data_IF_637281248596
#
_entry.id   IF_637281248596
#
_cell.length_a   1.000
_cell.length_b   1.000
_cell.length_c   1.000
_cell.angle_alpha   90.00
_cell.angle_beta   90.00
_cell.angle_gamma   90.00
#
_symmetry.space_group_name_H-M   'P 1'
#
loop_
_entity.id
_entity.type
_entity.pdbx_description
1 polymer ?
#
# COMPACT_ATOMS: atom_id res chain seq x y z
N UNK A 1 -6.07 -19.13 -18.85
CA UNK A 1 -6.63 -17.33 -18.87
C UNK A 1 -7.94 -17.67 -18.01
N UNK A 2 -8.46 -16.67 -16.94
CA UNK A 2 -9.38 -16.82 -16.18
C UNK A 2 -10.36 -15.23 -16.46
N UNK A 3 -11.22 -15.32 -17.39
CA UNK A 3 -11.98 -13.62 -17.46
C UNK A 3 -13.50 -13.91 -17.21
N UNK A 4 -14.16 -13.13 -16.38
CA UNK A 4 -15.41 -13.01 -16.24
C UNK A 4 -16.37 -12.49 -17.48
N UNK A 5 -15.73 -11.73 -17.84
CA UNK A 5 -16.53 -11.06 -19.26
C UNK A 5 -16.06 -11.51 -20.60
N UNK A 6 -16.36 -12.46 -21.16
CA UNK A 6 -15.45 -12.80 -22.72
C UNK A 6 -17.08 -12.97 -23.52
N UNK A 7 -17.20 -12.40 -24.32
CA UNK A 7 -15.98 -11.52 -25.34
C UNK A 7 -16.81 -10.51 -25.11
N UNK A 8 -17.85 -10.05 -23.82
CA UNK A 8 -18.10 -8.60 -24.18
C UNK A 8 -17.29 -7.90 -23.21
N UNK A 9 -17.63 -6.32 -23.33
CA UNK A 9 -16.72 -5.27 -22.67
C UNK A 9 -16.66 -6.01 -20.95
N UNK A 10 -15.66 -5.19 -20.07
CA UNK A 10 -15.96 -5.76 -18.46
C UNK A 10 -17.01 -5.17 -17.88
N UNK A 11 -17.81 -5.61 -16.77
CA UNK A 11 -18.43 -4.65 -16.21
C UNK A 11 -19.79 -5.23 -16.76
N UNK A 12 -21.01 -5.10 -16.10
CA UNK A 12 -22.07 -5.17 -16.45
C UNK A 12 -22.59 -3.68 -17.25
N UNK A 13 -23.47 -3.59 -17.91
CA UNK A 13 -24.36 -2.46 -18.61
C UNK A 13 -25.52 -1.61 -17.66
N UNK A 14 -25.91 -1.92 -16.67
CA UNK A 14 -27.05 -1.24 -16.06
C UNK A 14 -26.00 -0.60 -14.34
N UNK A 15 -26.89 0.44 -14.45
CA UNK A 15 -26.74 1.26 -13.39
C UNK A 15 -26.78 0.90 -11.95
N UNK A 16 -25.64 1.51 -11.00
CA UNK A 16 -26.32 1.36 -9.43
C UNK A 16 -27.61 1.43 -8.99
N UNK A 17 -28.87 1.89 -9.53
CA UNK A 17 -30.04 1.92 -9.26
C UNK A 17 -30.55 0.41 -9.27
N UNK A 18 -30.47 -0.17 -10.39
CA UNK A 18 -30.43 -1.68 -10.37
C UNK A 18 -29.79 -2.43 -9.86
N UNK A 19 -28.59 -2.10 -9.95
CA UNK A 19 -27.76 -3.18 -8.20
C UNK A 19 -28.76 -2.48 -6.80
N UNK A 20 -29.15 -1.45 -6.32
CA UNK A 20 -29.65 -1.30 -5.11
C UNK A 20 -31.28 -1.97 -5.31
N UNK A 21 -32.18 -1.87 -6.21
CA UNK A 21 -33.14 -2.23 -6.87
C UNK A 21 -33.68 -3.85 -6.55
N UNK A 22 -32.45 -4.16 -7.28
CA UNK A 22 -32.21 -6.06 -7.72
C UNK A 22 -32.07 -6.74 -5.78
N UNK A 23 -30.96 -5.67 -4.89
CA UNK A 23 -30.74 -6.52 -3.74
C UNK A 23 -32.02 -6.91 -2.68
N UNK A 24 -30.83 -8.02 -2.33
CA UNK A 24 -32.11 -8.29 -0.78
C UNK A 24 -32.88 -6.82 0.42
N UNK A 25 -34.05 -7.46 0.12
CA UNK A 25 -34.97 -6.35 1.12
C UNK A 25 -33.96 -5.83 2.43
N UNK A 26 -33.14 -6.64 3.12
CA UNK A 26 -32.76 -6.58 4.10
C UNK A 26 -31.86 -5.58 4.51
N UNK A 27 -30.87 -5.37 2.91
CA UNK A 27 -30.08 -3.86 2.78
C UNK A 27 -30.90 -3.06 2.71
N UNK A 28 -31.87 -2.73 2.28
CA UNK A 28 -32.46 -1.80 2.09
C UNK A 28 -32.16 -0.90 1.31
N UNK A 29 -31.59 0.43 0.57
CA UNK A 29 -30.62 1.54 0.13
C UNK A 29 -29.39 1.45 -0.55
N UNK A 30 -28.47 0.58 0.95
CA UNK A 30 -26.84 0.82 0.96
C UNK A 30 -26.74 -0.66 0.12
N UNK A 31 -25.67 -0.24 -0.66
CA UNK A 31 -25.29 -1.08 -1.50
C UNK A 31 -23.85 -1.39 -1.15
N UNK A 32 -23.28 -0.54 -0.22
CA UNK A 32 -21.76 -1.20 0.22
C UNK A 32 -22.45 -1.57 1.96
N UNK A 33 -21.37 -2.21 2.25
CA UNK A 33 -20.77 -2.19 3.76
C UNK A 33 -19.60 -1.32 4.03
N UNK A 34 -19.66 -0.35 5.66
CA UNK A 34 -18.63 0.32 6.24
C UNK A 34 -17.97 0.03 7.23
N UNK A 35 -17.01 -0.21 7.43
CA UNK A 35 -16.43 -0.86 9.13
C UNK A 35 -15.30 0.12 8.97
N UNK A 36 -15.48 0.40 10.45
CA UNK A 36 -13.91 1.63 10.92
C UNK A 36 -12.49 0.74 10.77
N UNK A 37 -11.37 1.24 9.84
CA UNK A 37 -9.88 0.08 10.09
C UNK A 37 -9.41 -0.06 11.77
N UNK A 38 -8.84 -0.98 11.70
CA UNK A 38 -8.04 -1.27 12.62
C UNK A 38 -6.81 0.07 12.81
N UNK A 39 -6.29 0.95 14.24
CA UNK A 39 -5.72 2.01 14.33
C UNK A 39 -4.37 1.27 15.75
N UNK A 40 -4.10 0.53 15.42
CA UNK A 40 -3.11 -0.13 16.28
C UNK A 40 -1.66 0.01 15.49
N UNK A 41 -1.04 0.49 16.41
CA UNK A 41 0.27 0.60 16.02
C UNK A 41 1.52 -0.65 16.81
N UNK A 42 0.85 -0.73 17.32
CA UNK A 42 1.88 -2.36 18.70
C UNK A 42 1.78 -3.31 17.32
N UNK A 43 3.35 -3.82 17.38
CA UNK A 43 3.83 -5.29 16.69
C UNK A 43 4.35 -5.14 15.22
N UNK A 44 4.40 -6.14 14.10
CA UNK A 44 4.65 -5.97 13.01
C UNK A 44 3.09 -5.25 12.07
N UNK A 45 3.62 -4.74 11.17
CA UNK A 45 2.71 -4.07 10.11
C UNK A 45 1.57 -5.20 9.72
N UNK A 46 2.33 -6.55 8.77
CA UNK A 46 1.74 -7.46 8.75
C UNK A 46 2.16 -8.90 9.10
N UNK A 47 0.67 -9.49 9.26
CA UNK A 47 1.52 -11.06 9.68
C UNK A 47 0.93 -12.05 8.20
N UNK A 48 1.67 -12.54 7.88
CA UNK A 48 1.34 -13.45 6.85
C UNK A 48 1.22 -15.20 7.37
N UNK A 49 0.17 -15.99 7.29
CA UNK A 49 -0.08 -17.19 7.65
C UNK A 49 -0.26 -18.15 6.21
N UNK A 50 0.99 -19.48 6.07
CA UNK A 50 0.54 -20.36 4.99
C UNK A 50 -0.15 -21.23 5.53
N UNK A 51 -1.29 -21.35 4.34
CA UNK A 51 -1.81 -22.76 4.94
C UNK A 51 -2.19 -23.83 3.32
N UNK A 52 -2.19 -24.85 3.71
CA UNK A 52 -1.93 -26.04 2.94
C UNK A 52 -3.48 -26.60 3.75
N UNK A 53 -4.90 -26.42 3.11
CA UNK A 53 -5.84 -27.08 3.16
C UNK A 53 -6.58 -27.88 2.48
N UNK A 54 -7.85 -28.99 2.67
CA UNK A 54 -8.55 -29.85 1.89
C UNK A 54 -10.30 -28.65 1.77
N UNK A 55 -10.13 -28.69 0.44
CA UNK A 55 -11.39 -28.04 -0.18
C UNK A 55 -11.89 -28.37 -1.34
N UNK A 56 -13.21 -29.28 -1.02
CA UNK A 56 -14.16 -28.88 0.15
C UNK A 56 -13.58 -30.05 0.98
N UNK A 57 -14.05 -30.01 2.36
CA UNK A 57 -13.84 -30.64 3.27
C UNK A 57 -14.41 -32.08 3.46
N UNK A 58 -15.92 -32.58 2.68
CA UNK A 58 -15.90 -33.18 2.34
C UNK A 58 -16.54 -34.47 1.04
N UNK A 59 -15.39 -33.61 0.14
CA UNK A 59 -15.30 -34.45 -1.26
C UNK A 59 -13.09 -35.15 -1.36
N UNK A 60 -13.46 -34.96 -2.95
CA UNK A 60 -12.09 -35.63 -3.31
C UNK A 60 -11.06 -34.37 -2.86
N UNK A 61 -10.08 -35.24 -1.60
CA UNK A 61 -9.29 -34.99 -1.24
C UNK A 61 -8.02 -33.80 -1.61
N UNK A 62 -8.47 -32.83 -2.50
CA UNK A 62 -7.92 -31.46 -3.22
C UNK A 62 -7.14 -30.90 -2.37
N UNK A 63 -5.82 -30.55 -2.14
CA UNK A 63 -5.13 -29.91 -1.46
C UNK A 63 -4.69 -28.60 -2.03
N UNK A 64 -5.26 -27.50 -1.06
CA UNK A 64 -5.07 -25.79 -1.96
C UNK A 64 -4.13 -25.00 -1.06
N UNK A 65 -3.43 -24.49 -1.92
CA UNK A 65 -2.16 -23.77 -0.95
C UNK A 65 -2.53 -22.41 -1.04
N UNK A 66 -1.83 -21.74 -0.20
CA UNK A 66 -2.25 -20.28 0.02
C UNK A 66 -1.42 -19.56 1.30
N UNK A 67 -2.34 -18.10 1.20
CA UNK A 67 -1.58 -17.43 2.29
C UNK A 67 -2.58 -16.71 2.79
N UNK A 68 -2.97 -16.04 4.08
CA UNK A 68 -3.57 -15.40 4.60
C UNK A 68 -2.82 -14.15 4.96
N UNK A 69 -2.13 -13.20 4.78
CA UNK A 69 -1.74 -12.07 5.16
C UNK A 69 -2.95 -10.76 6.10
N UNK A 70 -2.72 -10.58 7.70
CA UNK A 70 -2.81 -9.71 8.52
C UNK A 70 -2.63 -8.63 8.40
N UNK A 71 -3.34 -7.39 8.17
CA UNK A 71 -2.72 -6.16 7.83
C UNK A 71 -3.31 -5.04 9.40
N UNK A 72 -2.51 -4.74 9.84
CA UNK A 72 -2.80 -3.50 10.76
C UNK A 72 -2.90 -2.34 10.48
N UNK A 73 -3.18 -1.25 10.91
CA UNK A 73 -3.31 0.21 10.62
C UNK A 73 -3.56 0.72 9.21
N UNK A 74 -4.49 -0.44 8.42
CA UNK A 74 -4.32 -0.28 7.51
C UNK A 74 -4.83 1.17 6.36
N UNK A 75 -5.70 1.86 7.02
CA UNK A 75 -5.20 3.82 6.63
C UNK A 75 -3.80 3.99 6.45
N UNK A 76 -2.63 3.55 7.39
CA UNK A 76 -1.35 3.76 6.78
C UNK A 76 -0.28 3.35 6.26
N UNK A 77 -0.87 1.39 5.99
CA UNK A 77 0.28 0.79 5.41
C UNK A 77 -0.06 -0.03 4.28
N UNK A 78 -1.25 -0.16 3.73
CA UNK A 78 -1.71 -0.27 2.48
C UNK A 78 -1.99 0.91 1.94
N UNK A 79 -1.69 0.50 0.13
CA UNK A 79 -1.90 1.27 -1.14
C UNK A 79 -2.19 0.37 -2.23
N UNK A 80 -2.91 1.11 -3.07
CA UNK A 80 -2.86 0.44 -4.51
C UNK A 80 -2.19 0.94 -5.40
N UNK A 81 -1.07 0.43 -6.11
CA UNK A 81 -0.45 0.95 -6.59
C UNK A 81 -0.34 1.00 -8.25
N UNK A 82 -0.31 1.33 -9.02
CA UNK A 82 -0.20 1.65 -10.23
C UNK A 82 0.64 0.89 -10.85
N UNK A 83 0.66 0.03 -12.46
CA UNK A 83 1.76 -0.90 -12.50
C UNK A 83 2.94 -0.24 -12.86
N UNK A 84 4.00 -0.46 -12.30
CA UNK A 84 5.32 -0.03 -12.31
C UNK A 84 5.49 1.56 -12.03
N UNK A 85 4.80 1.77 -10.78
CA UNK A 85 4.34 3.19 -10.42
C UNK A 85 3.41 4.14 -11.19
N UNK A 86 3.45 5.43 -10.12
CA UNK A 86 2.85 6.55 -10.91
C UNK A 86 2.85 6.92 -12.47
N UNK A 87 1.43 6.64 -13.12
CA UNK A 87 1.12 6.65 -14.30
C UNK A 87 1.07 5.44 -15.21
N UNK A 88 1.01 4.82 -14.54
CA UNK A 88 1.32 2.66 -15.01
C UNK A 88 -0.15 3.24 -15.74
N UNK A 89 -1.21 3.09 -15.20
CA UNK A 89 -2.41 2.87 -15.56
C UNK A 89 -2.56 3.71 -16.96
N UNK A 90 -2.16 4.93 -17.03
CA UNK A 90 -2.44 6.21 -17.85
C UNK A 90 -1.61 5.43 -19.04
N UNK A 91 -0.63 4.96 -18.55
CA UNK A 91 0.81 4.58 -20.02
C UNK A 91 -0.13 3.31 -20.20
N UNK A 92 -0.85 2.17 -20.06
CA UNK A 92 -1.29 1.09 -20.36
C UNK A 92 -0.46 0.19 -20.20
N UNK A 93 0.51 0.48 -19.16
CA UNK A 93 1.65 -0.80 -18.86
C UNK A 93 1.63 -1.70 -18.14
N UNK A 94 2.05 -3.16 -18.34
CA UNK A 94 2.07 -4.10 -17.37
C UNK A 94 3.14 -4.44 -16.77
N UNK A 95 3.44 -5.26 -15.35
CA UNK A 95 4.45 -4.86 -14.63
C UNK A 95 3.83 -5.99 -13.65
N UNK A 96 4.76 -6.70 -13.46
CA UNK A 96 5.17 -8.00 -12.33
C UNK A 96 4.53 -7.06 -10.95
N UNK A 97 3.92 -8.11 -10.19
CA UNK A 97 3.87 -7.58 -8.92
C UNK A 97 5.39 -7.62 -8.19
N UNK A 98 6.77 -7.85 -8.71
CA UNK A 98 7.58 -8.26 -7.37
C UNK A 98 8.30 -6.68 -8.11
N UNK A 99 8.26 -6.00 -9.23
CA UNK A 99 8.74 -4.88 -10.30
C UNK A 99 7.83 -3.75 -9.25
N UNK A 100 6.85 -3.84 -9.43
CA UNK A 100 6.25 -2.81 -8.60
C UNK A 100 6.24 -2.57 -6.95
N UNK A 101 6.02 -3.81 -6.55
CA UNK A 101 6.51 -4.19 -4.83
C UNK A 101 7.92 -3.37 -4.83
N UNK A 102 8.89 -3.62 -5.66
CA UNK A 102 10.20 -3.11 -4.57
C UNK A 102 10.28 -1.24 -5.14
N UNK A 103 9.43 -0.80 -6.22
CA UNK A 103 9.35 0.59 -6.25
C UNK A 103 8.46 1.20 -4.92
N UNK A 104 7.45 0.44 -4.86
CA UNK A 104 6.76 0.66 -3.53
C UNK A 104 7.10 0.29 -1.73
N UNK A 105 8.41 -0.27 -2.03
CA UNK A 105 8.56 -0.38 -0.65
C UNK A 105 7.90 -1.27 0.32
N UNK A 106 6.90 -2.68 -0.84
CA UNK A 106 6.41 -2.94 0.10
C UNK A 106 6.85 -4.43 0.67
N UNK A 107 6.66 -4.81 2.20
CA UNK A 107 6.82 -6.24 3.17
C UNK A 107 5.72 -6.71 2.21
N UNK A 108 4.48 -6.83 1.80
CA UNK A 108 3.40 -8.02 1.20
C UNK A 108 3.28 -7.17 -0.10
N UNK A 109 2.92 -8.11 -0.97
CA UNK A 109 2.28 -7.41 -2.41
C UNK A 109 1.70 -8.74 -3.03
N UNK A 110 0.25 -8.55 -3.18
CA UNK A 110 -0.63 -9.49 -4.13
C UNK A 110 -1.17 -8.24 -5.59
N UNK A 111 -1.10 -9.23 -6.41
CA UNK A 111 -2.07 -8.17 -7.53
C UNK A 111 -2.85 -7.94 -7.19
N UNK A 112 -3.50 -6.78 -8.18
CA UNK A 112 -4.95 -5.94 -7.64
C UNK A 112 -6.01 -6.25 -8.77
N UNK A 113 -6.70 -5.27 -8.89
CA UNK A 113 -7.72 -5.02 -9.58
C UNK A 113 -7.37 -5.89 -11.06
N UNK A 114 -8.64 -5.99 -12.30
CA UNK A 114 -8.83 -6.44 -13.17
C UNK A 114 -7.92 -5.33 -14.82
N UNK A 115 -7.86 -5.79 -15.98
CA UNK A 115 -6.70 -5.00 -16.64
C UNK A 115 -6.92 -5.76 -18.07
N UNK A 116 -7.47 -5.10 -19.49
CA UNK A 116 -7.29 -6.32 -20.67
C UNK A 116 -6.13 -6.33 -21.23
N UNK A 117 -6.03 -7.59 -21.17
CA UNK A 117 -4.94 -8.50 -21.63
C UNK A 117 -4.83 -8.16 -22.56
N UNK A 118 -5.53 -7.58 -23.76
CA UNK A 118 -4.75 -6.55 -24.91
C UNK A 118 -4.26 -5.79 -25.31
N UNK A 119 -4.36 -4.65 -24.65
CA UNK A 119 -3.93 -3.38 -24.08
C UNK A 119 -3.32 -2.90 -23.20
N UNK A 120 -3.63 -3.75 -22.12
CA UNK A 120 -2.96 -3.39 -20.96
C UNK A 120 -3.76 -2.27 -20.28
N UNK A 121 -4.74 -1.49 -20.76
CA UNK A 121 -5.67 -0.79 -19.91
C UNK A 121 -5.95 -1.61 -18.11
N UNK A 122 -5.94 -0.41 -17.07
CA UNK A 122 -6.43 -0.75 -16.10
C UNK A 122 -7.92 -0.90 -16.14
N UNK A 123 -8.50 -2.20 -15.29
CA UNK A 123 -10.39 -2.10 -15.65
C UNK A 123 -10.67 -1.12 -14.20
N UNK A 124 -11.87 -0.81 -13.83
CA UNK A 124 -12.81 -0.54 -12.59
C UNK A 124 -11.90 0.93 -12.46
N UNK A 125 -12.84 1.12 -11.52
CA UNK A 125 -12.61 2.37 -10.19
C UNK A 125 -10.57 2.37 -9.50
N UNK A 126 -9.84 2.87 -9.54
CA UNK A 126 -8.91 3.31 -9.10
C UNK A 126 -7.92 4.39 -8.69
N UNK A 127 -8.33 4.25 -7.44
CA UNK A 127 -7.40 5.35 -6.50
C UNK A 127 -6.20 5.07 -5.70
N UNK A 128 -5.05 5.56 -6.07
CA UNK A 128 -3.81 5.34 -5.33
C UNK A 128 -3.38 6.35 -4.74
N UNK A 129 -3.22 6.06 -2.99
CA UNK A 129 -2.63 7.33 -2.10
C UNK A 129 -3.18 9.00 -2.32
N UNK A 130 -4.35 8.39 -2.18
CA UNK A 130 -5.19 9.89 -2.55
C UNK A 130 -5.94 10.26 -3.63
N UNK A 131 -5.07 9.68 -5.07
CA UNK A 131 -5.41 10.28 -6.15
C UNK A 131 -6.25 9.83 -7.08
N UNK A 132 -7.20 9.96 -7.63
CA UNK A 132 -8.23 9.62 -8.53
C UNK A 132 -7.08 9.15 -9.96
N UNK A 133 -7.12 7.47 -10.22
CA UNK A 133 -6.12 7.34 -11.74
C UNK A 133 -7.14 7.11 -12.26
N UNK A 134 -8.23 6.31 -11.71
CA UNK A 134 -9.20 5.68 -13.15
C UNK A 134 -10.47 5.70 -12.66
N UNK A 135 -11.89 7.06 -12.95
CA UNK A 135 -13.18 6.55 -12.80
C UNK A 135 -13.78 5.69 -14.30
N UNK A 136 -14.58 4.88 -13.13
CA UNK A 136 -15.15 3.66 -13.94
C UNK A 136 -16.60 4.19 -14.67
N UNK A 137 -16.91 5.53 -14.37
CA UNK A 137 -18.41 5.77 -14.79
C UNK A 137 -19.51 5.44 -14.01
N UNK A 138 -19.16 4.98 -12.81
CA UNK A 138 -20.31 4.13 -12.57
C UNK A 138 -20.38 2.59 -12.99
N UNK A 139 -19.78 2.20 -13.44
CA UNK A 139 -19.70 0.77 -13.48
C UNK A 139 -19.89 -0.56 -12.19
N UNK A 140 -20.85 -1.18 -12.24
CA UNK A 140 -21.17 -1.77 -10.77
C UNK A 140 -20.43 -3.40 -10.78
N UNK A 141 -19.24 -3.20 -10.47
CA UNK A 141 -18.30 -4.23 -9.82
C UNK A 141 -17.85 -4.11 -8.30
N UNK A 142 -17.68 -5.48 -7.39
CA UNK A 142 -17.31 -5.48 -6.36
C UNK A 142 -16.03 -4.29 -6.19
N UNK A 143 -15.77 -3.66 -4.90
CA UNK A 143 -14.88 -2.36 -4.79
C UNK A 143 -14.71 -2.59 -3.57
N UNK A 144 -12.85 -2.53 -2.94
CA UNK A 144 -12.99 -2.38 -1.89
C UNK A 144 -12.11 -0.72 -2.17
N UNK A 145 -12.37 -0.18 -0.69
CA UNK A 145 -11.30 1.00 -0.71
C UNK A 145 -11.33 1.60 0.84
N UNK A 146 -10.00 2.20 1.11
CA UNK A 146 -10.21 2.84 2.50
C UNK A 146 -10.85 4.60 2.38
N UNK A 147 -11.26 5.08 3.14
CA UNK A 147 -11.62 6.70 2.93
C UNK A 147 -10.39 6.95 3.84
N UNK A 148 -10.24 8.90 3.74
CA UNK A 148 -9.81 9.23 4.81
C UNK A 148 -9.52 9.76 6.01
N UNK A 149 -10.77 9.27 6.44
CA UNK A 149 -10.87 9.10 8.20
C UNK A 149 -10.74 7.15 8.44
N UNK A 150 -9.99 6.51 7.84
CA UNK A 150 -9.94 5.34 7.77
C UNK A 150 -11.09 4.49 7.48
N UNK A 151 -12.26 4.51 7.43
CA UNK A 151 -13.29 3.74 7.25
C UNK A 151 -13.05 2.65 5.96
N UNK A 152 -12.78 1.15 5.96
CA UNK A 152 -13.00 0.50 5.05
C UNK A 152 -14.38 0.57 4.18
N UNK A 153 -14.12 0.32 2.88
CA UNK A 153 -16.00 0.03 2.39
C UNK A 153 -15.50 -0.70 1.27
N UNK A 154 -16.51 -1.52 1.33
CA UNK A 154 -16.64 -2.66 0.57
C UNK A 154 -18.23 -3.17 -0.11
N UNK A 155 -18.28 -3.11 -1.36
CA UNK A 155 -19.39 -3.78 -2.43
C UNK A 155 -19.74 -2.72 -3.12
N UNK A 156 -20.96 -2.66 -3.88
CA UNK A 156 -21.30 -1.67 -4.93
C UNK A 156 -21.38 -0.13 -5.23
N UNK A 157 -20.35 0.16 -5.54
CA UNK A 157 -20.29 2.45 -5.46
C UNK A 157 -20.92 3.17 -6.55
N UNK A 158 -21.75 4.04 -6.39
CA UNK A 158 -22.20 4.76 -7.56
C UNK A 158 -20.96 5.53 -7.73
N UNK A 159 -20.99 6.89 -8.98
CA UNK A 159 -19.54 7.33 -9.27
C UNK A 159 -19.57 8.50 -8.47
N UNK A 160 -21.17 9.19 -8.07
CA UNK A 160 -21.03 10.10 -6.70
C UNK A 160 -20.24 9.57 -5.58
N UNK A 161 -20.23 8.35 -4.96
CA UNK A 161 -19.98 7.98 -4.10
C UNK A 161 -18.41 7.84 -4.16
N UNK A 162 -17.49 7.44 -5.34
CA UNK A 162 -16.08 7.09 -5.51
C UNK A 162 -16.01 8.79 -5.53
N UNK A 163 -16.61 9.91 -6.03
CA UNK A 163 -15.89 11.10 -6.46
C UNK A 163 -16.39 12.11 -4.68
N UNK A 164 -16.89 11.58 -3.90
CA UNK A 164 -17.16 12.52 -2.32
C UNK A 164 -15.69 13.07 -2.44
N UNK A 165 -16.27 14.22 -1.96
CA UNK A 165 -15.01 15.14 -1.58
C UNK A 165 -15.15 15.17 -0.11
N UNK A 166 -16.03 15.15 0.82
CA UNK A 166 -16.20 15.25 2.20
C UNK A 166 -15.62 14.09 2.92
N UNK A 167 -15.59 12.73 2.95
CA UNK A 167 -14.62 11.88 3.25
C UNK A 167 -14.09 10.82 1.98
N UNK A 168 -13.04 11.52 1.11
CA UNK A 168 -12.78 10.94 -0.57
C UNK A 168 -11.87 9.42 -0.11
N UNK A 169 -12.33 8.67 -0.96
CA UNK A 169 -11.06 7.84 -1.00
C UNK A 169 -9.55 7.78 -1.01
N UNK A 170 -8.63 7.68 -0.51
CA UNK A 170 -7.40 7.30 -0.18
C UNK A 170 -6.92 5.83 -0.65
N UNK A 171 -7.39 4.87 -0.66
CA UNK A 171 -7.09 3.93 -1.19
C UNK A 171 -8.71 2.94 -2.26
N UNK A 172 -8.31 2.85 -3.26
CA UNK A 172 -9.84 2.23 -3.92
C UNK A 172 -9.43 1.36 -5.31
N UNK A 173 -9.93 -0.11 -5.68
CA UNK A 173 -9.56 -1.09 -6.24
C UNK A 173 -11.02 -1.65 -6.72
N UNK A 174 -11.25 -1.82 -7.96
CA UNK A 174 -12.52 -3.13 -8.26
C UNK A 174 -11.77 -4.14 -8.39
N UNK A 175 -12.65 -5.13 -8.27
CA UNK A 175 -12.41 -6.81 -8.20
C UNK A 175 -13.81 -6.93 -9.20
N UNK A 176 -14.41 -8.10 -9.11
CA UNK A 176 -15.22 -9.02 -9.75
C UNK A 176 -15.85 -10.04 -8.71
N UNK A 177 -17.25 -9.89 -8.23
CA UNK A 177 -17.79 -10.77 -7.14
C UNK A 177 -17.71 -10.67 -6.04
N UNK A 178 -18.79 -10.26 -5.25
CA UNK A 178 -18.63 -9.59 -3.78
C UNK A 178 -19.00 -11.01 -3.04
N UNK A 179 -17.69 -11.72 -2.73
CA UNK A 179 -17.74 -12.72 -2.31
C UNK A 179 -18.31 -12.78 -0.58
N UNK A 180 -18.14 -12.15 0.42
CA UNK A 180 -18.97 -11.95 1.73
C UNK A 180 -19.67 -10.43 1.93
N UNK A 181 -20.72 -10.50 2.65
CA UNK A 181 -21.49 -9.52 3.02
C UNK A 181 -21.89 -9.71 4.38
N UNK A 182 -21.39 -8.68 5.26
CA UNK A 182 -21.95 -9.06 7.23
C UNK A 182 -21.96 -10.33 7.32
N UNK A 183 -20.55 -10.73 6.98
CA UNK A 183 -20.24 -12.32 7.53
C UNK A 183 -21.09 -13.51 6.67
N UNK A 184 -22.06 -13.51 5.52
CA UNK A 184 -22.91 -14.27 4.81
C UNK A 184 -22.29 -14.14 3.26
N UNK A 185 -22.10 -15.16 2.92
CA UNK A 185 -21.89 -15.49 1.71
C UNK A 185 -22.74 -15.16 0.66
N UNK A 186 -22.07 -14.09 -0.41
CA UNK A 186 -22.76 -13.14 -1.02
C UNK A 186 -22.74 -13.39 -2.34
N UNK A 187 -22.17 -14.24 -3.32
CA UNK A 187 -21.92 -14.60 -4.65
C UNK A 187 -22.97 -14.70 -5.64
N UNK A 188 -24.33 -15.51 -5.15
CA UNK A 188 -25.56 -15.06 -6.11
C UNK A 188 -26.26 -13.63 -6.32
N UNK A 189 -25.90 -13.12 -4.93
CA UNK A 189 -26.49 -11.87 -5.33
C UNK A 189 -25.46 -11.01 -6.24
N UNK A 190 -23.99 -10.83 -5.95
CA UNK A 190 -23.43 -10.52 -6.64
C UNK A 190 -23.62 -11.07 -8.12
N UNK A 191 -23.80 -12.21 -8.47
CA UNK A 191 -23.93 -12.72 -10.02
C UNK A 191 -24.92 -11.87 -10.85
N UNK A 192 -26.44 -11.93 -10.07
CA UNK A 192 -27.37 -10.29 -10.31
C UNK A 192 -27.03 -9.15 -10.32
N UNK A 193 -25.92 -8.79 -9.40
CA UNK A 193 -26.03 -7.31 -9.58
C UNK A 193 -24.34 -6.79 -10.65
N UNK A 194 -23.82 -8.33 -11.14
CA UNK A 194 -22.52 -7.99 -12.01
C UNK A 194 -22.68 -8.88 -13.34
N UNK A 195 -23.55 -9.19 -13.55
CA UNK A 195 -23.66 -10.00 -14.65
C UNK A 195 -25.18 -8.65 -15.66
N UNK A 196 -24.40 -8.74 -16.96
CA UNK A 196 -24.98 -8.14 -17.80
C UNK A 196 -26.31 -9.75 -18.39
N UNK A 197 -28.05 -8.46 -18.72
CA UNK A 197 -29.08 -9.13 -19.27
C UNK A 197 -28.79 -9.91 -20.89
N UNK A 198 -27.25 -9.09 -21.24
CA UNK A 198 -27.51 -9.54 -23.03
C UNK A 198 -25.71 -10.33 -22.79
N UNK A 199 -25.06 -10.42 -21.89
CA UNK A 199 -23.81 -11.69 -22.12
C UNK A 199 -24.26 -13.06 -21.98
N UNK A 200 -23.53 -13.70 -22.33
CA UNK A 200 -24.17 -14.93 -22.79
C UNK A 200 -23.63 -14.71 -20.70
N UNK A 201 -24.68 -15.47 -20.39
CA UNK A 201 -25.00 -15.97 -18.86
C UNK A 201 -23.81 -16.98 -18.33
N UNK A 202 -23.47 -18.54 -19.33
CA UNK A 202 -22.74 -19.14 -19.13
C UNK A 202 -20.98 -18.41 -19.08
N UNK A 203 -20.62 -17.78 -19.25
CA UNK A 203 -19.20 -17.36 -19.40
C UNK A 203 -19.25 -16.77 -17.90
N UNK A 204 -20.05 -16.16 -17.19
CA UNK A 204 -19.94 -15.05 -15.80
C UNK A 204 -20.27 -16.61 -15.13
N UNK A 205 -20.92 -17.55 -15.59
CA UNK A 205 -21.41 -18.58 -14.59
C UNK A 205 -19.99 -19.85 -14.72
N UNK A 206 -19.28 -19.66 -15.27
CA UNK A 206 -18.13 -20.93 -15.72
C UNK A 206 -17.14 -20.02 -15.24
N UNK A 207 -16.84 -18.65 -14.75
CA UNK A 207 -15.93 -17.69 -14.09
C UNK A 207 -16.23 -17.84 -12.96
N UNK A 208 -17.47 -17.85 -12.17
CA UNK A 208 -17.53 -18.42 -10.71
C UNK A 208 -17.56 -19.68 -10.20
N UNK A 209 -18.06 -20.72 -11.30
CA UNK A 209 -18.03 -22.24 -10.57
C UNK A 209 -16.17 -23.02 -11.20
N UNK A 210 -15.69 -22.10 -12.09
CA UNK A 210 -14.43 -23.01 -12.66
C UNK A 210 -13.32 -22.64 -10.87
N UNK A 211 -12.39 -23.98 -11.06
CA UNK A 211 -11.70 -23.70 -9.93
C UNK A 211 -10.18 -22.66 -10.46
N UNK A 212 -9.37 -22.36 -9.97
CA UNK A 212 -8.50 -21.48 -10.17
C UNK A 212 -7.58 -21.20 -9.02
N UNK A 213 -6.87 -20.38 -9.47
CA UNK A 213 -6.22 -19.51 -8.22
C UNK A 213 -6.55 -18.46 -8.04
N UNK A 214 -6.95 -17.65 -7.16
CA UNK A 214 -7.81 -16.57 -6.35
C UNK A 214 -7.15 -15.76 -5.95
N UNK A 215 -7.26 -14.45 -5.71
CA UNK A 215 -6.95 -13.59 -4.67
C UNK A 215 -8.40 -13.08 -4.30
N UNK A 216 -8.34 -12.65 -2.95
CA UNK A 216 -8.99 -11.74 -2.38
C UNK A 216 -8.61 -10.63 -1.57
N UNK A 217 -9.42 -9.78 -0.82
CA UNK A 217 -9.24 -8.46 -0.09
C UNK A 217 -10.63 -8.70 0.75
N UNK A 218 -10.25 -8.78 1.93
CA UNK A 218 -11.08 -8.42 2.82
C UNK A 218 -11.19 -8.12 4.39
N UNK A 219 -11.83 -8.04 5.51
CA UNK A 219 -11.32 -7.88 6.64
C UNK A 219 -12.15 -8.77 8.10
N UNK A 220 -11.42 -8.43 8.94
CA UNK A 220 -11.59 -9.39 9.95
C UNK A 220 -13.04 -8.41 11.21
N UNK A 221 -13.34 -8.94 12.03
CA UNK A 221 -14.43 -8.06 12.99
C UNK A 221 -13.77 -7.51 13.91
N UNK A 222 -12.26 -7.39 14.38
CA UNK A 222 -11.12 -6.25 14.61
C UNK A 222 -11.32 -5.23 13.55
N UNK A 223 -11.37 -5.20 12.65
CA UNK A 223 -11.02 -4.06 11.62
C UNK A 223 -9.39 -3.97 10.88
N UNK A 224 -9.16 -5.23 11.60
CA UNK A 224 -7.69 -5.55 10.06
C UNK A 224 -8.15 -5.80 8.52
N UNK A 225 -6.96 -5.60 7.35
CA UNK A 225 -7.41 -5.90 6.62
C UNK A 225 -6.57 -7.29 6.20
N UNK A 226 -7.36 -8.12 5.48
CA UNK A 226 -7.13 -9.16 4.86
C UNK A 226 -6.72 -9.89 3.72
N UNK A 227 -5.42 -9.70 3.25
CA UNK A 227 -5.57 -10.38 2.22
C UNK A 227 -5.22 -11.81 1.78
N UNK A 228 -5.81 -12.35 0.97
CA UNK A 228 -5.79 -13.77 0.55
C UNK A 228 -5.61 -14.21 -0.82
N UNK A 229 -4.64 -15.17 -0.77
CA UNK A 229 -3.85 -15.65 -1.95
C UNK A 229 -3.97 -17.43 -2.04
N UNK A 230 -4.50 -17.45 -3.25
CA UNK A 230 -5.02 -19.50 -3.18
C UNK A 230 -4.32 -19.59 -4.67
N UNK A 231 -3.48 -20.44 -4.38
CA UNK A 231 -2.84 -20.62 -5.77
C UNK A 231 -3.48 -21.92 -6.02
N UNK A 232 -3.45 -21.92 -7.98
CA UNK A 232 -4.24 -23.12 -8.45
C UNK A 232 -3.91 -23.09 -9.93
N UNK A 233 -4.48 -23.60 -10.70
CA UNK A 233 -4.57 -23.58 -11.78
C UNK A 233 -5.95 -23.75 -12.77
N UNK A 234 -6.68 -22.56 -13.75
CA UNK A 234 -8.02 -22.80 -14.19
C UNK A 234 -8.13 -24.10 -14.61
N UNK A 235 -9.18 -24.64 -14.05
CA UNK A 235 -9.61 -26.12 -14.41
C UNK A 235 -9.02 -27.72 -14.04
N UNK A 236 -7.77 -27.13 -12.97
CA UNK A 236 -6.87 -27.96 -12.77
C UNK A 236 -6.61 -28.34 -11.49
N UNK A 237 -6.45 -26.76 -10.41
CA UNK A 237 -6.12 -27.04 -8.77
C UNK A 237 -6.68 -25.00 -8.55
N UNK A 238 -6.61 -25.03 -7.52
CA UNK A 238 -7.33 -23.77 -6.18
C UNK A 238 -8.23 -23.90 -6.27
N UNK A 239 -9.21 -23.08 -6.30
CA UNK A 239 -10.74 -23.10 -5.84
C UNK A 239 -11.63 -22.46 -6.42
N UNK A 240 -12.65 -22.56 -6.56
CA UNK A 240 -14.14 -21.73 -7.33
C UNK A 240 -14.26 -20.89 -6.17
N UNK A 241 -15.63 -19.61 -6.57
CA UNK A 241 -15.79 -18.69 -5.50
C UNK A 241 -16.64 -18.86 -4.32
N UNK A 242 -17.45 -20.27 -4.78
CA UNK A 242 -18.35 -20.46 -3.84
C UNK A 242 -17.56 -21.07 -2.22
N UNK A 243 -16.60 -22.12 -2.92
CA UNK A 243 -15.18 -22.61 -2.07
C UNK A 243 -14.72 -21.33 -1.06
N UNK A 244 -14.58 -20.47 -2.46
CA UNK A 244 -13.38 -19.74 -1.61
C UNK A 244 -14.15 -18.41 -0.55
N UNK A 245 -15.48 -18.19 -1.16
CA UNK A 245 -16.06 -17.78 0.10
C UNK A 245 -16.54 -18.31 1.71
N UNK A 246 -17.12 -19.53 1.26
CA UNK A 246 -16.94 -20.54 2.47
C UNK A 246 -15.95 -20.41 3.04
N UNK A 247 -14.65 -20.78 2.74
CA UNK A 247 -13.43 -20.65 3.49
C UNK A 247 -13.01 -19.64 4.29
N UNK A 248 -13.21 -18.39 3.59
CA UNK A 248 -13.28 -17.14 4.11
C UNK A 248 -13.88 -17.07 5.26
N UNK A 249 -15.56 -17.03 4.94
CA UNK A 249 -16.51 -16.93 5.87
C UNK A 249 -15.97 -17.92 7.33
N UNK A 250 -15.62 -19.12 7.10
CA UNK A 250 -14.66 -19.62 8.59
C UNK A 250 -13.87 -19.69 9.31
N UNK A 251 -13.19 -18.77 8.36
CA UNK A 251 -11.69 -17.93 8.97
C UNK A 251 -12.54 -16.66 9.35
N UNK A 252 -13.22 -16.07 9.68
CA UNK A 252 -14.15 -15.16 10.34
C UNK A 252 -14.15 -13.96 9.56
N UNK A 253 -13.73 -13.86 7.94
CA UNK A 253 -13.97 -12.55 7.33
C UNK A 253 -15.80 -12.57 7.32
N UNK A 254 -15.52 -11.12 7.59
CA UNK A 254 -17.00 -10.28 7.77
C UNK A 254 -17.61 -10.04 6.07
N UNK A 255 -16.64 -8.95 5.69
CA UNK A 255 -16.25 -8.42 3.82
C UNK A 255 -15.50 -9.01 3.24
N UNK A 256 -16.01 -9.55 2.00
CA UNK A 256 -14.61 -9.19 1.22
C UNK A 256 -14.84 -10.00 -0.22
N UNK A 257 -14.25 -9.22 -0.93
CA UNK A 257 -14.20 -8.97 -2.95
C UNK A 257 -13.24 -9.65 -3.22
N UNK A 258 -13.93 -10.47 -4.69
CA UNK A 258 -12.89 -11.28 -5.05
C UNK A 258 -11.39 -10.45 -6.09
N UNK A 259 -11.07 -10.46 -6.41
CA UNK A 259 -9.80 -9.95 -7.63
C UNK A 259 -8.91 -10.60 -8.29
N UNK A 260 -8.50 -9.49 -9.60
CA UNK A 260 -7.87 -10.44 -10.28
C UNK A 260 -7.04 -12.43 -9.94
N UNK A 261 -7.51 -13.34 -11.05
CA UNK A 261 -7.37 -14.64 -10.14
C UNK A 261 -6.77 -15.26 -11.68
N UNK A 262 -6.10 -16.87 -11.69
CA UNK A 262 -5.47 -17.37 -12.67
C UNK A 262 -4.11 -17.08 -12.71
N UNK A 263 -3.93 -16.51 -14.19
CA UNK A 263 -2.82 -16.24 -13.94
C UNK A 263 -1.62 -15.21 -13.36
N UNK A 264 -2.79 -14.32 -13.01
CA UNK A 264 -2.39 -12.48 -12.38
C UNK A 264 -2.05 -13.23 -11.02
N UNK A 265 -2.59 -14.14 -10.62
CA UNK A 265 -2.51 -14.44 -8.80
C UNK A 265 -1.48 -14.57 -8.41
N UNK A 266 -0.51 -13.81 -7.36
CA UNK A 266 0.53 -13.66 -7.41
C UNK A 266 0.70 -12.94 -5.92
N UNK A 267 1.78 -13.45 -5.10
CA UNK A 267 1.79 -13.16 -3.75
C UNK A 267 3.54 -13.05 -3.37
N UNK A 268 4.16 -11.68 -3.45
CA UNK A 268 5.71 -11.35 -3.04
C UNK A 268 5.81 -11.24 -1.33
N UNK A 269 6.85 -11.72 -1.22
CA UNK A 269 6.44 -11.04 0.36
C UNK A 269 8.15 -10.34 0.77
N UNK A 270 8.12 -9.60 0.74
CA UNK A 270 9.90 -8.51 1.04
C UNK A 270 10.51 -9.05 -0.27
N UNK A 271 9.82 -7.98 -1.39
CA UNK A 271 10.39 -8.06 -2.65
C UNK A 271 10.88 -9.60 -3.44
N UNK A 272 10.31 -10.93 -2.81
CA UNK A 272 10.50 -12.01 -3.67
C UNK A 272 9.11 -12.76 -3.89
N UNK A 273 8.99 -13.31 -4.70
CA UNK A 273 7.78 -14.27 -4.88
C UNK A 273 7.82 -15.30 -4.40
N UNK A 274 6.51 -15.23 -3.59
CA UNK A 274 6.50 -16.48 -2.66
C UNK A 274 5.01 -16.96 -2.41
N UNK A 275 4.57 -17.19 -4.19
CA UNK A 275 3.59 -17.95 -4.30
C UNK A 275 3.90 -18.91 -5.90
N UNK A 276 3.01 -19.73 -6.48
CA UNK A 276 3.13 -20.60 -7.50
C UNK A 276 2.27 -20.15 -8.74
N UNK A 277 2.83 -19.51 -9.10
CA UNK A 277 2.38 -18.38 -10.49
C UNK A 277 1.47 -19.95 -11.58
N UNK A 278 0.44 -19.68 -12.07
CA UNK A 278 -0.03 -20.62 -13.38
C UNK A 278 0.61 -20.85 -14.47
N UNK A 279 1.16 -19.47 -14.81
CA UNK A 279 1.40 -19.23 -16.31
C UNK A 279 2.79 -20.29 -16.67
N UNK A 280 2.96 -20.45 -17.56
CA UNK A 280 4.14 -20.78 -17.97
C UNK A 280 5.07 -20.04 -18.22
N UNK A 281 6.61 -20.24 -18.18
CA UNK A 281 7.68 -19.21 -18.55
C UNK A 281 7.13 -19.27 -20.42
N UNK A 282 7.55 -18.02 -21.24
CA UNK A 282 7.98 -17.79 -22.52
C UNK A 282 8.69 -18.61 -23.16
N UNK A 283 9.90 -18.62 -22.01
CA UNK A 283 11.61 -19.38 -22.73
C UNK A 283 11.63 -20.81 -22.52
N UNK A 284 10.74 -21.52 -21.55
CA UNK A 284 10.45 -22.38 -20.98
C UNK A 284 9.08 -23.14 -20.61
N UNK A 285 8.27 -23.95 -21.15
CA UNK A 285 7.51 -24.68 -20.76
C UNK A 285 7.01 -25.59 -19.44
N UNK A 286 8.22 -26.00 -18.91
CA UNK A 286 8.37 -26.68 -17.72
C UNK A 286 8.34 -25.60 -16.68
N UNK A 287 8.59 -24.28 -17.10
CA UNK A 287 8.27 -23.45 -15.78
C UNK A 287 7.75 -22.73 -15.61
N UNK A 288 7.16 -22.00 -14.38
CA UNK A 288 6.12 -20.99 -14.30
C UNK A 288 6.38 -20.22 -14.17
N UNK A 289 6.08 -19.03 -14.66
CA UNK A 289 6.28 -17.58 -13.74
C UNK A 289 5.37 -16.66 -14.09
N UNK A 290 5.65 -15.66 -12.86
CA UNK A 290 4.47 -14.75 -12.55
C UNK A 290 4.13 -13.89 -13.70
N UNK A 291 2.89 -13.36 -13.85
CA UNK A 291 2.50 -12.67 -15.27
C UNK A 291 2.90 -10.96 -14.86
N UNK A 292 2.98 -10.63 -16.10
CA UNK A 292 2.86 -8.99 -15.64
C UNK A 292 0.90 -7.83 -15.62
N UNK A 293 1.27 -8.00 -14.75
CA UNK A 293 -0.13 -7.25 -13.77
C UNK A 293 -0.58 -5.75 -14.24
N UNK A 294 -0.86 -5.24 -14.01
CA UNK A 294 -2.12 -3.81 -13.65
C UNK A 294 -1.85 -3.53 -12.20
N UNK A 295 -2.56 -3.23 -11.57
CA UNK A 295 -2.77 -2.75 -10.50
C UNK A 295 -2.19 -4.08 -9.37
N UNK A 296 -1.41 -3.56 -8.02
CA UNK A 296 -0.98 -4.34 -6.86
C UNK A 296 -1.76 -3.21 -5.78
N UNK A 297 -1.86 -4.71 -4.76
CA UNK A 297 -1.96 -3.96 -3.48
C UNK A 297 -1.09 -4.16 -2.65
N UNK A 298 -0.42 -2.97 -1.74
CA UNK A 298 1.11 -2.91 -1.14
C UNK A 298 0.81 -2.93 0.20
N UNK A 299 1.48 -3.53 1.11
CA UNK A 299 1.29 -3.24 2.28
C UNK A 299 3.01 -2.98 2.62
N UNK A 300 3.23 -1.81 3.29
CA UNK A 300 4.52 -1.05 3.35
C UNK A 300 4.30 -0.41 5.00
N UNK A 301 5.47 -0.22 5.34
CA UNK A 301 5.24 0.41 6.78
C UNK A 301 5.45 1.83 6.39
N UNK A 302 4.50 2.10 7.68
CA UNK A 302 3.98 3.58 7.52
C UNK A 302 4.47 4.98 6.76
N UNK A 303 4.12 5.26 6.29
CA UNK A 303 4.90 6.76 5.48
C UNK A 303 4.83 8.03 7.24
N UNK A 304 6.16 8.61 6.58
CA UNK A 304 6.56 9.33 8.17
C UNK A 304 5.90 10.90 7.86
N UNK A 305 4.72 11.15 9.06
CA UNK A 305 4.28 12.52 9.29
C UNK A 305 5.32 13.35 9.88
N UNK A 306 6.02 14.59 9.39
CA UNK A 306 5.63 14.95 8.58
C UNK A 306 6.87 14.10 7.58
N UNK A 307 6.67 14.34 5.74
CA UNK A 307 7.26 13.54 5.07
C UNK A 307 8.84 13.75 5.27
N UNK A 308 9.32 12.20 4.69
CA UNK A 308 10.81 12.50 4.96
C UNK A 308 11.73 12.93 6.05
N UNK A 309 11.17 13.28 7.19
CA UNK A 309 11.80 13.44 8.64
C UNK A 309 12.89 15.43 7.66
N UNK A 310 12.65 16.08 6.84
CA UNK A 310 13.25 16.82 6.53
C UNK A 310 14.99 16.43 5.93
N UNK A 311 14.77 15.18 5.98
CA UNK A 311 16.31 14.73 5.21
C UNK A 311 17.52 14.42 6.70
N UNK A 312 16.77 14.96 8.02
CA UNK A 312 17.42 15.08 9.04
C UNK A 312 16.99 14.07 10.07
N UNK A 313 16.29 12.89 9.69
CA UNK A 313 15.85 11.70 10.52
C UNK A 313 15.74 10.11 10.09
N UNK A 314 15.24 9.27 10.83
CA UNK A 314 15.04 7.99 10.09
C UNK A 314 14.05 8.03 10.58
N UNK A 315 12.69 7.74 9.75
CA UNK A 315 11.38 7.18 10.00
C UNK A 315 10.87 5.46 10.53
N UNK A 316 10.46 5.92 12.09
CA UNK A 316 10.28 4.75 12.61
C UNK A 316 9.12 5.05 12.77
N UNK A 317 8.20 3.88 12.40
CA UNK A 317 6.28 3.66 12.81
C UNK A 317 5.78 5.02 12.49
N UNK A 318 5.78 5.35 11.26
CA UNK A 318 5.03 6.85 10.93
C UNK A 318 5.87 7.99 11.46
N UNK A 319 6.83 7.94 12.73
CA UNK A 319 7.55 9.61 13.26
C UNK A 319 8.60 9.27 13.10
N UNK A 320 9.11 11.00 13.27
CA UNK A 320 10.34 11.14 12.38
C UNK A 320 11.41 10.91 13.61
N UNK A 321 12.38 10.07 14.05
CA UNK A 321 13.01 9.99 14.96
C UNK A 321 14.64 11.07 14.14
N UNK A 322 14.90 11.98 14.88
CA UNK A 322 15.95 12.84 14.26
C UNK A 322 17.34 12.17 14.40
N UNK A 323 18.11 12.02 13.66
CA UNK A 323 19.46 12.38 13.63
C UNK A 323 20.35 12.94 13.79
N UNK A 324 21.50 12.80 14.27
CA UNK A 324 22.21 14.11 14.88
C UNK A 324 22.06 14.39 16.41
N UNK A 325 22.60 15.77 16.52
CA UNK A 325 22.52 16.28 18.15
C UNK A 325 21.15 17.77 17.93
N UNK A 326 21.32 18.34 16.78
CA UNK A 326 21.41 19.28 16.84
C UNK A 326 19.55 19.83 16.00
N UNK A 327 19.43 18.47 15.20
CA UNK A 327 18.16 18.86 14.81
C UNK A 327 16.93 18.17 15.32
N UNK A 328 15.71 18.54 15.80
CA UNK A 328 14.55 18.76 16.33
C UNK A 328 13.49 19.18 15.71
N UNK A 329 12.39 18.73 16.24
CA UNK A 329 10.96 19.17 15.96
C UNK A 329 10.07 17.64 15.49
N UNK A 330 8.64 17.91 15.03
CA UNK A 330 8.21 16.63 14.93
C UNK A 330 8.48 16.44 13.44
N UNK A 331 9.15 16.84 12.22
CA UNK A 331 9.72 16.92 11.20
C UNK A 331 11.33 17.11 11.09
N UNK A 332 11.85 17.25 12.02
CA UNK A 332 13.75 17.59 12.15
C UNK A 332 13.94 18.78 11.55
N UNK A 333 12.78 19.77 11.42
CA UNK A 333 13.14 20.82 10.69
C UNK A 333 13.90 22.08 11.34
N UNK A 334 14.01 21.90 12.54
CA UNK A 334 14.39 22.36 13.56
C UNK A 334 15.71 22.43 13.87
N UNK A 335 16.79 22.90 13.05
CA UNK A 335 18.21 23.34 14.04
C UNK A 335 18.26 23.64 15.41
N UNK A 336 18.77 23.38 16.38
CA UNK A 336 18.61 23.26 17.63
C UNK A 336 20.00 23.29 18.50
N UNK A 337 20.52 23.65 17.98
CA UNK A 337 22.76 23.94 19.15
C UNK A 337 22.45 23.77 20.80
N UNK A 338 21.16 23.85 21.13
CA UNK A 338 20.87 23.93 22.67
C UNK A 338 20.55 25.60 23.37
N UNK A 339 20.87 25.20 24.48
CA UNK A 339 20.23 26.68 25.40
C UNK A 339 21.21 28.05 25.02
N UNK A 340 22.39 28.29 24.47
CA UNK A 340 22.67 29.45 23.79
C UNK A 340 22.84 29.46 22.32
N UNK A 341 22.55 28.54 21.77
CA UNK A 341 22.35 28.46 20.37
C UNK A 341 23.73 29.41 19.67
N UNK A 342 24.74 28.83 19.62
CA UNK A 342 26.01 29.32 19.84
C UNK A 342 26.72 30.69 20.80
N UNK A 343 25.84 30.36 21.53
CA UNK A 343 26.43 31.71 22.39
C UNK A 343 26.39 33.15 21.55
N UNK A 344 25.94 33.33 20.89
CA UNK A 344 25.84 34.62 19.98
C UNK A 344 26.73 34.75 19.13
N UNK A 345 28.23 33.80 19.29
CA UNK A 345 29.96 33.69 18.79
C UNK A 345 30.00 32.84 17.52
N UNK A 346 28.96 32.52 17.05
CA UNK A 346 28.38 31.60 16.17
C UNK A 346 27.56 31.50 15.30
N UNK A 347 27.85 30.28 14.39
CA UNK A 347 26.56 30.13 13.62
C UNK A 347 25.71 28.63 13.71
N UNK A 348 24.96 28.25 14.00
CA UNK A 348 24.17 26.47 14.45
C UNK A 348 24.33 26.02 12.49
N UNK A 349 25.25 24.96 12.37
CA UNK A 349 25.13 23.92 11.67
C UNK A 349 24.59 23.04 11.91
N UNK A 350 24.38 21.88 10.83
CA UNK A 350 24.14 20.68 10.98
C UNK A 350 24.81 19.18 11.44
N UNK A 351 26.42 20.34 11.84
CA UNK A 351 27.54 19.60 12.55
C UNK A 351 28.13 20.06 13.73
N UNK A 352 27.27 21.40 13.92
CA UNK A 352 27.19 21.73 15.53
C UNK A 352 27.55 23.51 15.55
N UNK A 353 28.18 24.35 15.80
CA UNK A 353 28.17 25.27 16.10
C UNK A 353 29.66 26.01 15.42
N UNK A 354 29.57 26.72 14.30
CA UNK A 354 30.59 27.05 13.80
C UNK A 354 31.10 28.48 14.25
N UNK A 355 31.71 28.61 15.46
CA UNK A 355 32.24 29.76 16.05
C UNK A 355 32.89 30.73 15.00
N UNK A 356 32.68 32.07 15.69
CA UNK A 356 33.07 33.27 15.07
C UNK A 356 34.52 33.14 15.16
N UNK A 357 34.98 34.02 14.49
CA UNK A 357 36.95 34.10 15.07
C UNK A 357 37.23 34.58 16.59
N UNK A 358 37.96 34.10 17.37
CA UNK A 358 38.33 34.44 18.76
C UNK A 358 37.55 33.16 19.80
N UNK A 359 36.46 32.75 19.18
CA UNK A 359 35.91 31.30 19.84
C UNK A 359 36.30 30.37 19.52
N UNK A 360 35.47 29.34 20.63
CA UNK A 360 36.20 27.52 20.49
C UNK A 360 35.08 27.00 21.56
N UNK A 361 34.64 26.07 21.16
CA UNK A 361 33.88 25.07 22.45
C UNK A 361 32.92 24.76 21.11
N UNK A 362 31.73 23.50 21.96
CA UNK A 362 30.92 22.96 21.59
C UNK A 362 29.61 24.27 21.17
N UNK A 363 30.10 25.34 21.86
CA UNK A 363 28.70 26.09 21.92
C UNK A 363 29.43 27.52 21.89
N UNK A 364 30.82 27.79 21.07
CA UNK A 364 31.11 28.90 21.29
C UNK A 364 30.79 30.00 22.93
N UNK A 365 31.31 29.36 23.43
CA UNK A 365 31.57 29.70 24.60
C UNK A 365 32.80 29.98 25.25
N UNK A 366 33.76 29.79 24.87
CA UNK A 366 35.01 29.61 25.13
C UNK A 366 35.74 30.92 24.20
N UNK A 367 36.86 31.16 24.96
CA UNK A 367 37.36 32.22 23.86
C UNK A 367 39.05 31.41 23.57
N UNK A 368 39.66 31.84 22.11
CA UNK A 368 40.60 31.48 21.73
C UNK A 368 41.69 31.28 23.28
N UNK A 369 42.40 29.93 23.00
CA UNK A 369 43.94 30.05 23.81
C UNK A 369 44.88 30.82 23.74
N UNK A 370 45.71 31.59 24.37
CA UNK A 370 46.85 32.20 23.91
C UNK A 370 47.75 31.63 23.22
N UNK A 371 48.09 32.64 22.20
CA UNK A 371 48.90 31.64 20.75
C UNK A 371 48.25 31.41 19.88
N UNK A 372 46.44 31.54 19.40
CA UNK A 372 45.66 31.11 18.52
C UNK A 372 44.23 32.12 18.51
N UNK A 373 44.66 32.36 17.20
CA UNK A 373 43.62 33.39 16.43
C UNK A 373 42.31 32.42 15.33
N UNK A 374 41.55 33.26 14.81
CA UNK A 374 40.70 33.10 13.82
C UNK A 374 39.19 32.17 14.46
N UNK A 375 38.76 31.55 13.10
CA UNK A 375 37.45 30.68 13.46
C UNK A 375 37.85 29.65 13.91
N UNK A 376 37.46 29.16 15.14
CA UNK A 376 37.41 27.92 15.64
C UNK A 376 39.16 27.59 16.31
N UNK A 377 39.59 29.05 16.44
CA UNK A 377 41.20 29.02 16.42
C UNK A 377 42.17 28.25 16.13
N UNK A 378 42.09 27.75 14.99
CA UNK A 378 42.88 26.89 14.46
C UNK A 378 44.30 27.79 13.35
N UNK A 379 43.94 28.83 13.55
CA UNK A 379 45.16 29.26 12.83
C UNK A 379 46.66 30.01 14.73
N UNK A 380 47.58 29.94 14.22
CA UNK A 380 48.56 30.69 15.03
C UNK A 380 48.89 31.35 15.43
N UNK A 381 49.41 32.21 16.44
CA UNK A 381 49.73 33.70 16.25
C UNK A 381 50.61 33.44 15.86
N UNK A 382 50.89 34.83 14.74
CA UNK A 382 52.28 34.97 13.86
C UNK A 382 53.03 35.52 14.76
N UNK A 383 53.19 36.13 15.73
CA UNK A 383 53.92 36.49 16.98
C UNK A 383 55.18 36.09 17.29
N UNK A 384 56.36 36.68 17.33
CA UNK A 384 57.59 35.99 17.49
C UNK A 384 57.31 35.48 19.45
N UNK A 385 58.20 34.17 19.95
CA UNK A 385 57.71 33.58 21.01
C UNK A 385 56.17 33.81 21.93
N UNK A 386 55.61 32.91 21.14
CA UNK A 386 54.04 32.61 21.72
C UNK A 386 53.29 34.49 22.34
N UNK A 387 53.90 35.05 22.15
CA UNK A 387 52.93 36.70 22.67
C UNK A 387 51.67 36.35 22.70
N UNK A 388 50.87 36.69 23.19
CA UNK A 388 49.02 37.05 22.78
C UNK A 388 49.10 37.61 21.77
N UNK A 389 48.33 37.06 20.97
CA UNK A 389 47.97 38.19 19.53
C UNK A 389 46.40 38.72 20.17
N UNK A 390 45.95 39.44 19.10
CA UNK A 390 44.24 39.68 18.89
C UNK A 390 43.55 38.18 18.50
N UNK A 391 42.61 37.91 19.51
CA UNK A 391 42.20 36.42 19.24
C UNK A 391 41.30 36.47 17.75
N UNK A 392 40.55 37.52 17.10
CA UNK A 392 39.99 37.42 16.44
C UNK A 392 41.07 37.61 14.60
N UNK A 393 41.95 38.87 14.78
CA UNK A 393 42.32 39.21 13.91
C UNK A 393 43.98 38.63 14.06
N UNK A 394 44.84 38.03 14.70
CA UNK A 394 45.82 37.40 14.53
C UNK A 394 46.83 38.67 15.11
N UNK A 395 46.37 40.02 14.90
CA UNK A 395 47.10 41.37 15.49
C UNK A 395 48.24 41.10 16.60
N UNK A 396 49.63 40.98 16.48
CA UNK A 396 50.53 41.17 17.49
C UNK A 396 50.42 42.59 18.18
N UNK A 397 49.84 43.89 17.72
CA UNK A 397 49.53 45.03 18.28
C UNK A 397 48.65 44.92 19.87
N UNK A 398 48.01 44.01 20.35
CA UNK A 398 47.55 43.75 21.33
C UNK A 398 48.51 45.11 22.40
N UNK A 399 47.58 46.07 22.63
CA UNK A 399 48.38 47.18 23.65
C UNK A 399 48.14 47.18 25.00
#
# INVERSE_FOLDING_TARGET
>A
VLQPYFPSPHGPRHSHRHVRDCQPLKYGNVTHEAWPSDYSTGGPVATTRTFVSYIPPEGEDRAVYGHFTFVRNPLRTVSVLEPGGTGGCQAHRRVTVEETARLGRCLVAQNGGYFDMGTGECLGNVVSDGKLVRNSGGLQNAQFGIRKDGTMVFGYLSEEDVLDQANPFVQLVSGVVWLLRGGEVYVSQSQLAECSDTQTTGTFDKFINVISARTAVGHDSQGQLVLVHVDGQTESRGVNLWEMAEFLKQQGLINAINLDGGGSATLVLNGTLASYPSEHCSFDSMWRCPRNISTIVCIHEPGCEPADCSGHGACVQGQCHCTGAFWRGPACDILDCGPSNCSLHGVCTDSGCLCDAGWIGSNCSEECPVGWYGPNCLERCPCEHSCPCDQETGSCNVT
#
